data_IF_065604504371
#
_entry.id   IF_065604504371
#
_cell.length_a   1.000
_cell.length_b   1.000
_cell.length_c   1.000
_cell.angle_alpha   90.00
_cell.angle_beta   90.00
_cell.angle_gamma   90.00
#
_symmetry.space_group_name_H-M   'P 1'
#
loop_
_entity.id
_entity.type
_entity.pdbx_description
1 polymer ?
#
# COMPACT_ATOMS: atom_id res chain seq x y z
N UNK A 1 -8.74 -41.78 -70.60
CA UNK A 1 -9.38 -41.22 -68.97
C UNK A 1 -8.00 -41.17 -68.70
N UNK A 2 -6.72 -41.99 -68.48
CA UNK A 2 -5.60 -41.56 -67.54
C UNK A 2 -4.79 -40.33 -67.98
N UNK A 3 -4.17 -39.92 -68.83
CA UNK A 3 -3.93 -38.30 -69.17
C UNK A 3 -4.72 -37.10 -68.45
N UNK A 4 -5.59 -37.20 -68.42
CA UNK A 4 -6.73 -36.62 -67.85
C UNK A 4 -5.98 -36.19 -66.04
N UNK A 5 -6.18 -37.29 -65.41
CA UNK A 5 -6.08 -37.54 -64.14
C UNK A 5 -4.52 -37.13 -63.91
N UNK A 6 -3.67 -37.24 -64.93
CA UNK A 6 -2.34 -36.63 -64.61
C UNK A 6 -2.25 -35.23 -64.41
N UNK A 7 -2.85 -34.28 -65.27
CA UNK A 7 -2.48 -33.20 -65.25
C UNK A 7 -3.36 -32.55 -64.13
N UNK A 8 -4.82 -33.16 -63.80
CA UNK A 8 -5.25 -32.40 -62.43
C UNK A 8 -4.37 -32.79 -61.16
N UNK A 9 -4.06 -33.69 -60.87
CA UNK A 9 -2.68 -34.11 -60.20
C UNK A 9 -1.34 -32.89 -60.06
N UNK A 10 -1.06 -32.87 -61.13
CA UNK A 10 0.03 -32.07 -61.29
C UNK A 10 -0.92 -30.57 -60.94
N UNK A 11 -2.04 -30.10 -61.54
CA UNK A 11 -1.99 -28.72 -61.23
C UNK A 11 -2.12 -28.87 -59.45
N UNK A 12 -3.30 -29.92 -58.84
CA UNK A 12 -3.40 -29.99 -57.39
C UNK A 12 -1.95 -29.60 -56.70
N UNK A 13 -1.01 -30.35 -57.12
CA UNK A 13 0.49 -30.57 -56.51
C UNK A 13 0.51 -28.90 -56.67
N UNK A 14 0.84 -28.30 -57.96
CA UNK A 14 1.22 -26.90 -57.79
C UNK A 14 0.32 -26.06 -57.04
N UNK A 15 -0.68 -26.04 -56.77
CA UNK A 15 -2.09 -25.44 -55.94
C UNK A 15 -1.21 -25.21 -54.57
N UNK A 16 -1.01 -26.86 -53.91
CA UNK A 16 -0.56 -27.32 -52.30
C UNK A 16 0.79 -26.65 -52.16
N UNK A 17 1.72 -26.74 -53.36
CA UNK A 17 2.97 -26.15 -53.44
C UNK A 17 2.42 -24.37 -53.01
N UNK A 18 1.78 -23.64 -53.97
CA UNK A 18 1.87 -22.33 -53.76
C UNK A 18 1.01 -22.28 -52.24
N UNK A 19 0.09 -22.70 -51.84
CA UNK A 19 -0.37 -22.38 -50.40
C UNK A 19 0.19 -23.00 -49.69
N UNK A 20 1.15 -23.98 -49.56
CA UNK A 20 2.36 -24.48 -48.60
C UNK A 20 3.62 -22.74 -48.87
N UNK A 21 3.51 -21.98 -49.42
CA UNK A 21 4.63 -21.42 -49.64
C UNK A 21 3.55 -19.54 -48.76
N UNK A 22 2.86 -19.92 -49.42
CA UNK A 22 1.27 -18.61 -48.39
C UNK A 22 1.29 -18.95 -47.04
N UNK A 23 1.19 -20.25 -46.56
CA UNK A 23 1.80 -20.86 -45.03
C UNK A 23 3.21 -20.30 -44.85
N UNK A 24 3.07 -18.76 -44.51
CA UNK A 24 4.12 -18.23 -43.88
C UNK A 24 4.94 -19.22 -42.87
N UNK A 25 6.11 -19.27 -42.62
CA UNK A 25 6.45 -19.58 -41.58
C UNK A 25 5.99 -18.98 -40.14
N UNK A 26 5.13 -19.81 -39.52
CA UNK A 26 5.07 -19.57 -37.79
C UNK A 26 5.99 -18.82 -37.25
N UNK A 27 6.70 -17.78 -37.63
CA UNK A 27 7.35 -17.43 -36.68
C UNK A 27 7.01 -17.47 -35.39
N UNK A 28 7.55 -18.10 -34.50
CA UNK A 28 7.18 -17.95 -33.35
C UNK A 28 7.96 -17.05 -32.10
N UNK A 29 6.67 -15.66 -31.27
CA UNK A 29 7.43 -14.70 -31.23
C UNK A 29 7.02 -14.59 -29.83
N UNK A 30 7.58 -13.90 -28.72
CA UNK A 30 7.17 -13.35 -27.94
C UNK A 30 6.38 -11.93 -27.83
N UNK A 31 5.18 -12.10 -26.90
CA UNK A 31 4.55 -10.97 -26.94
C UNK A 31 4.18 -10.45 -25.35
N UNK A 32 4.28 -8.93 -25.81
CA UNK A 32 4.48 -8.51 -24.35
C UNK A 32 3.25 -6.96 -24.52
N UNK A 33 2.59 -6.91 -23.85
CA UNK A 33 1.10 -6.03 -24.48
C UNK A 33 1.62 -5.16 -22.59
N UNK A 34 1.91 -4.08 -22.35
CA UNK A 34 1.83 -3.19 -21.14
C UNK A 34 0.51 -2.54 -21.25
N UNK A 35 -0.07 -2.46 -22.28
CA UNK A 35 -1.24 -1.80 -22.57
C UNK A 35 -2.38 -2.12 -23.86
N UNK A 36 -3.35 -2.96 -23.05
CA UNK A 36 -4.17 -3.59 -23.56
C UNK A 36 -4.82 -2.91 -24.94
N UNK A 37 -4.79 -3.24 -25.90
CA UNK A 37 -5.36 -2.30 -27.38
C UNK A 37 -4.49 -0.73 -27.62
N UNK A 38 -3.33 -0.87 -26.75
CA UNK A 38 -2.16 0.75 -27.19
C UNK A 38 -1.48 0.61 -27.41
N UNK A 39 -0.50 -0.31 -26.54
CA UNK A 39 0.75 -0.64 -26.73
C UNK A 39 1.23 -1.69 -26.74
N UNK A 40 1.92 -2.82 -27.76
CA UNK A 40 2.22 -4.23 -27.73
C UNK A 40 3.83 -4.01 -28.40
N UNK A 41 4.61 -5.12 -27.82
CA UNK A 41 6.27 -5.32 -28.25
C UNK A 41 5.85 -6.59 -28.99
N UNK A 42 6.50 -7.45 -30.00
CA UNK A 42 6.41 -8.37 -29.78
C UNK A 42 7.90 -8.65 -30.13
N UNK A 43 8.81 -10.10 -29.72
CA UNK A 43 9.78 -10.19 -30.07
C UNK A 43 10.71 -11.67 -30.57
N UNK A 44 11.84 -11.82 -31.74
CA UNK A 44 12.33 -13.24 -31.45
C UNK A 44 13.87 -12.47 -32.24
N UNK A 45 14.03 -13.92 -32.25
CA UNK A 45 15.65 -14.29 -32.70
C UNK A 45 15.66 -14.72 -33.98
N UNK A 46 16.32 -13.98 -34.86
CA UNK A 46 16.27 -14.20 -36.23
C UNK A 46 17.45 -15.51 -36.85
N UNK A 47 17.74 -15.99 -37.84
CA UNK A 47 18.20 -16.62 -38.30
C UNK A 47 20.28 -16.59 -37.85
N UNK A 48 20.05 -15.03 -37.85
CA UNK A 48 21.43 -14.73 -37.49
C UNK A 48 21.68 -14.39 -35.70
N UNK A 49 20.96 -14.85 -35.47
CA UNK A 49 21.44 -14.39 -33.76
C UNK A 49 20.83 -12.61 -33.43
N UNK A 50 20.29 -12.16 -34.36
CA UNK A 50 19.66 -11.17 -33.97
C UNK A 50 18.44 -10.73 -32.97
N UNK A 51 18.34 -9.96 -31.83
CA UNK A 51 17.21 -9.61 -31.61
C UNK A 51 16.33 -9.06 -32.55
N UNK A 52 15.02 -9.33 -32.62
CA UNK A 52 13.70 -8.57 -33.50
C UNK A 52 12.76 -8.31 -32.82
N UNK A 53 12.35 -6.88 -33.09
CA UNK A 53 11.72 -6.44 -32.02
C UNK A 53 10.20 -6.27 -33.37
N UNK A 54 9.31 -6.14 -32.70
CA UNK A 54 7.76 -5.43 -33.30
C UNK A 54 7.25 -4.21 -32.58
N UNK A 55 7.08 -3.47 -32.50
CA UNK A 55 6.38 -2.60 -31.72
C UNK A 55 4.74 -2.09 -32.12
N UNK A 56 3.99 -1.99 -31.80
CA UNK A 56 2.37 -1.54 -32.35
C UNK A 56 1.61 -0.87 -31.32
N UNK A 57 1.66 0.48 -31.47
CA UNK A 57 1.02 1.09 -31.23
C UNK A 57 -0.87 2.52 -31.17
N UNK A 58 -1.49 2.13 -30.48
CA UNK A 58 -2.41 2.69 -30.76
C UNK A 58 -2.35 4.22 -31.17
N UNK A 59 -1.00 5.69 -31.02
CA UNK A 59 -0.57 6.56 -30.69
C UNK A 59 -0.73 7.19 -32.41
N UNK A 60 -0.55 8.08 -32.59
CA UNK A 60 -0.85 9.28 -33.64
C UNK A 60 0.34 9.99 -34.07
N UNK A 61 1.14 10.22 -32.51
CA UNK A 61 2.49 10.75 -33.04
C UNK A 61 3.62 10.01 -33.08
N UNK A 62 3.93 9.43 -32.08
CA UNK A 62 5.32 8.73 -31.67
C UNK A 62 5.47 7.60 -30.78
N UNK A 63 5.88 6.55 -31.27
CA UNK A 63 5.86 5.10 -30.21
C UNK A 63 7.51 4.91 -29.87
N UNK A 64 7.57 4.30 -28.68
CA UNK A 64 9.19 4.45 -28.76
C UNK A 64 9.29 3.12 -27.98
N UNK A 65 10.59 2.43 -27.90
CA UNK A 65 10.77 1.12 -27.11
C UNK A 65 12.35 1.40 -26.59
N UNK A 66 12.16 1.23 -25.32
CA UNK A 66 14.08 1.86 -24.55
C UNK A 66 14.56 0.38 -23.70
N UNK A 67 16.02 0.54 -23.71
CA UNK A 67 16.67 0.19 -22.41
C UNK A 67 16.31 0.42 -20.89
N UNK A 68 16.38 -0.46 -20.33
CA UNK A 68 16.76 0.09 -18.28
C UNK A 68 15.96 0.04 -17.95
N UNK A 69 15.54 0.61 -16.79
CA UNK A 69 14.35 0.91 -16.24
C UNK A 69 13.71 2.43 -16.25
N UNK A 70 14.50 2.91 -16.61
CA UNK A 70 14.34 5.05 -17.18
C UNK A 70 14.45 5.85 -17.97
N UNK A 71 14.16 6.64 -18.69
CA UNK A 71 14.44 7.73 -19.29
C UNK A 71 15.89 8.04 -19.03
N UNK A 72 16.53 8.22 -18.26
CA UNK A 72 17.60 8.27 -18.12
C UNK A 72 18.69 7.03 -18.43
N UNK A 73 19.75 7.01 -18.92
CA UNK A 73 20.44 6.07 -19.32
C UNK A 73 20.03 5.03 -20.38
N UNK A 74 18.85 5.49 -21.12
CA UNK A 74 18.25 4.40 -21.65
C UNK A 74 18.58 4.67 -23.20
N UNK A 75 18.80 3.51 -23.68
CA UNK A 75 18.95 3.51 -25.16
C UNK A 75 17.77 2.93 -26.00
N UNK A 76 17.24 3.96 -26.98
CA UNK A 76 15.62 3.68 -27.56
C UNK A 76 16.03 4.00 -28.94
N UNK A 77 14.36 3.19 -29.58
CA UNK A 77 14.07 3.60 -30.79
C UNK A 77 12.51 3.79 -31.06
N UNK A 78 12.43 5.37 -31.52
CA UNK A 78 11.49 5.87 -31.68
C UNK A 78 10.99 5.48 -32.84
N UNK A 79 9.61 5.69 -33.20
CA UNK A 79 8.89 5.68 -34.28
C UNK A 79 7.91 6.28 -34.21
N UNK A 80 7.55 6.76 -35.94
CA UNK A 80 6.59 7.68 -35.98
C UNK A 80 6.11 7.48 -37.80
N UNK A 81 5.03 7.83 -37.71
CA UNK A 81 4.77 8.08 -39.56
C UNK A 81 5.11 9.31 -40.35
N UNK A 82 5.44 9.39 -41.02
CA UNK A 82 6.32 10.55 -41.57
C UNK A 82 5.62 11.49 -42.84
N UNK A 83 5.90 12.19 -43.21
CA UNK A 83 4.84 13.39 -44.32
C UNK A 83 4.53 12.50 -45.61
N UNK A 84 5.25 11.21 -45.63
CA UNK A 84 4.77 10.72 -47.23
C UNK A 84 3.84 9.27 -46.63
N UNK A 85 3.59 9.24 -45.20
CA UNK A 85 2.65 8.19 -44.98
C UNK A 85 3.46 6.83 -44.60
N UNK A 86 4.72 6.71 -44.82
CA UNK A 86 5.65 5.68 -44.39
C UNK A 86 5.73 5.87 -42.98
N UNK A 87 6.99 4.85 -42.53
CA UNK A 87 7.03 4.76 -40.93
C UNK A 87 8.63 5.02 -41.35
N UNK A 88 8.93 5.84 -40.22
CA UNK A 88 10.27 5.99 -39.45
C UNK A 88 11.11 5.68 -38.58
N UNK A 89 12.24 5.03 -38.34
CA UNK A 89 12.38 5.38 -36.76
C UNK A 89 14.31 5.86 -36.44
N UNK A 90 14.02 6.28 -35.09
CA UNK A 90 15.35 7.53 -34.77
C UNK A 90 16.06 6.33 -33.25
N UNK A 91 17.43 6.14 -33.68
CA UNK A 91 17.93 5.83 -32.89
C UNK A 91 18.05 6.72 -31.44
N UNK A 92 18.04 6.47 -30.45
CA UNK A 92 18.49 7.87 -29.53
C UNK A 92 19.09 7.47 -27.82
N UNK A 93 19.84 8.33 -27.74
CA UNK A 93 20.32 8.08 -26.17
C UNK A 93 19.43 8.89 -25.02
N UNK A 94 19.35 8.39 -24.18
CA UNK A 94 19.03 9.75 -22.79
C UNK A 94 19.89 9.88 -21.95
N UNK A 95 20.42 10.59 -21.07
CA UNK A 95 21.16 11.04 -20.15
C UNK A 95 20.29 11.55 -19.14
N UNK A 96 18.97 11.69 -19.73
CA UNK A 96 18.04 12.37 -17.65
C UNK A 96 16.25 12.26 -18.31
N UNK A 97 15.70 13.17 -18.51
CA UNK A 97 14.32 13.38 -18.47
C UNK A 97 13.72 14.45 -20.00
N UNK A 98 15.05 15.23 -20.32
CA UNK A 98 14.93 15.48 -21.77
C UNK A 98 14.46 14.91 -23.07
N UNK A 99 14.35 15.84 -23.77
CA UNK A 99 14.41 15.21 -25.33
C UNK A 99 15.62 14.50 -25.58
N UNK A 100 15.38 13.08 -25.90
CA UNK A 100 16.77 12.19 -26.20
C UNK A 100 17.55 12.79 -27.19
N UNK A 101 18.66 12.55 -27.16
CA UNK A 101 19.65 13.28 -28.30
C UNK A 101 20.36 11.71 -29.68
N UNK A 102 19.78 12.24 -30.63
CA UNK A 102 20.01 11.27 -31.69
C UNK A 102 21.39 10.26 -31.42
N UNK A 103 21.48 8.81 -31.39
CA UNK A 103 22.32 8.39 -31.26
C UNK A 103 23.28 8.67 -32.06
N UNK A 104 24.92 8.90 -31.89
CA UNK A 104 25.95 8.69 -32.83
C UNK A 104 26.10 7.70 -33.71
N UNK A 105 25.73 6.76 -33.47
CA UNK A 105 25.77 5.62 -33.95
C UNK A 105 24.21 4.43 -34.20
N UNK A 106 24.11 4.23 -35.24
CA UNK A 106 22.68 3.45 -35.20
C UNK A 106 23.26 1.87 -34.70
N UNK A 107 22.11 1.55 -33.74
CA UNK A 107 22.35 0.28 -32.71
C UNK A 107 20.61 -0.48 -33.14
N UNK A 108 19.70 -0.19 -33.66
CA UNK A 108 18.67 -0.33 -34.53
C UNK A 108 18.42 0.06 -35.78
N UNK A 109 18.37 -0.67 -36.58
CA UNK A 109 17.61 -1.20 -37.82
C UNK A 109 16.07 -1.10 -38.26
N UNK A 110 15.84 -0.45 -39.30
CA UNK A 110 14.55 -0.56 -39.43
C UNK A 110 14.50 -1.82 -40.38
N UNK A 111 13.67 -2.81 -40.43
CA UNK A 111 13.05 -3.82 -40.81
C UNK A 111 11.57 -3.56 -41.67
N UNK A 112 11.21 -4.56 -42.97
CA UNK A 112 9.93 -4.79 -43.09
C UNK A 112 8.73 -4.98 -41.89
N UNK A 113 8.11 -4.88 -42.27
CA UNK A 113 6.77 -5.27 -40.68
C UNK A 113 6.98 -6.71 -40.90
N UNK A 114 7.04 -6.92 -39.81
CA UNK A 114 7.43 -8.55 -39.47
C UNK A 114 6.11 -9.14 -39.19
N UNK A 115 5.34 -8.61 -38.03
CA UNK A 115 4.31 -8.90 -37.30
C UNK A 115 2.62 -7.91 -38.09
N UNK A 116 1.99 -8.26 -38.68
CA UNK A 116 1.07 -7.59 -39.08
C UNK A 116 0.61 -6.99 -38.45
N UNK A 117 -0.37 -5.65 -38.82
CA UNK A 117 -1.37 -4.85 -37.86
C UNK A 117 -2.57 -5.61 -37.26
N UNK A 118 -2.31 -5.04 -35.57
CA UNK A 118 -3.80 -5.33 -35.15
C UNK A 118 -4.67 -4.54 -35.66
N UNK A 119 -5.60 -4.06 -35.46
CA UNK A 119 -6.81 -3.39 -36.18
C UNK A 119 -6.73 -1.99 -35.39
N UNK A 120 -6.28 -2.05 -33.83
CA UNK A 120 -6.59 -0.40 -33.03
C UNK A 120 -4.97 -0.31 -33.55
N UNK A 121 -4.01 -0.77 -33.92
CA UNK A 121 -2.57 0.10 -33.77
C UNK A 121 -2.99 1.18 -35.46
N UNK A 122 -2.19 2.21 -35.00
CA UNK A 122 -2.01 3.13 -36.17
C UNK A 122 -0.12 3.14 -36.31
N UNK A 123 0.78 2.89 -35.21
CA UNK A 123 1.29 3.15 -35.40
C UNK A 123 2.10 1.65 -35.33
N UNK A 124 2.93 0.93 -36.84
CA UNK A 124 3.68 0.30 -36.73
C UNK A 124 4.84 0.01 -36.80
N UNK A 125 5.92 -0.80 -36.56
CA UNK A 125 7.07 -0.79 -37.04
C UNK A 125 8.21 -1.84 -36.20
N UNK A 126 8.97 -2.67 -37.22
CA UNK A 126 10.03 -3.84 -36.86
C UNK A 126 11.48 -3.14 -37.07
N UNK A 127 11.95 -3.20 -35.94
CA UNK A 127 13.87 -3.64 -36.13
C UNK A 127 14.60 -4.49 -35.71
N UNK A 128 15.97 -4.33 -36.42
CA UNK A 128 16.56 -5.61 -35.55
C UNK A 128 17.95 -4.95 -34.97
N UNK A 129 18.09 -4.93 -33.58
CA UNK A 129 18.87 -4.44 -32.61
C UNK A 129 20.41 -5.42 -32.96
N UNK A 130 21.36 -4.82 -33.30
CA UNK A 130 22.50 -5.43 -33.46
C UNK A 130 23.06 -5.88 -31.47
N UNK A 131 23.42 -7.13 -31.81
CA UNK A 131 24.41 -7.78 -30.86
C UNK A 131 25.60 -7.14 -30.46
N UNK A 132 26.42 -6.33 -31.34
CA UNK A 132 27.33 -6.03 -31.00
C UNK A 132 27.68 -5.09 -30.59
N UNK A 133 26.51 -4.33 -30.64
CA UNK A 133 26.72 -2.64 -29.32
C UNK A 133 26.84 -2.56 -28.28
N UNK A 134 27.99 -1.85 -28.35
CA UNK A 134 28.62 -1.24 -27.03
C UNK A 134 27.70 -0.19 -26.69
N UNK A 135 26.84 0.05 -27.35
CA UNK A 135 26.23 1.85 -26.77
C UNK A 135 25.09 1.61 -26.41
N UNK A 136 24.19 0.26 -26.88
CA UNK A 136 22.91 -0.02 -26.28
C UNK A 136 23.04 -1.41 -26.29
N UNK A 137 23.63 -2.02 -24.93
CA UNK A 137 23.17 -3.59 -24.86
C UNK A 137 22.07 -4.08 -24.62
N UNK A 138 21.55 -5.14 -25.34
CA UNK A 138 20.59 -5.49 -24.34
C UNK A 138 20.82 -6.77 -23.31
N UNK A 139 19.60 -6.82 -22.52
CA UNK A 139 19.88 -7.86 -21.63
C UNK A 139 18.34 -8.61 -21.73
N UNK A 140 18.75 -10.06 -21.58
CA UNK A 140 17.67 -11.09 -21.54
C UNK A 140 17.66 -12.18 -20.58
N UNK A 141 17.23 -12.83 -19.59
CA UNK A 141 15.64 -11.08 -19.21
C UNK A 141 16.31 -9.59 -18.80
N UNK A 142 15.55 -8.82 -19.49
CA UNK A 142 16.07 -7.56 -19.53
C UNK A 142 14.69 -6.55 -18.70
N UNK A 143 14.99 -5.84 -18.01
CA UNK A 143 14.41 -4.43 -18.06
C UNK A 143 14.51 -3.79 -19.16
N UNK A 144 13.24 -2.87 -19.45
CA UNK A 144 12.74 -2.31 -20.47
C UNK A 144 11.85 -1.15 -20.59
N UNK A 145 11.65 -0.16 -21.29
CA UNK A 145 10.45 0.94 -21.04
C UNK A 145 9.85 1.14 -22.20
N UNK A 146 8.52 1.66 -22.12
CA UNK A 146 8.10 2.44 -23.29
C UNK A 146 7.48 3.74 -23.36
N UNK A 147 7.07 4.18 -24.77
CA UNK A 147 6.45 5.81 -24.69
C UNK A 147 5.68 6.03 -25.75
N UNK A 148 4.86 6.69 -26.03
CA UNK A 148 4.47 7.23 -26.50
C UNK A 148 3.89 8.54 -26.93
N UNK A 149 3.09 9.42 -27.81
CA UNK A 149 2.57 10.47 -27.33
C UNK A 149 1.52 10.60 -28.68
N UNK A 150 -0.29 10.36 -27.93
CA UNK A 150 -1.25 9.73 -28.57
C UNK A 150 -1.69 11.07 -29.61
N UNK A 151 -1.41 12.21 -29.97
CA UNK A 151 -1.82 13.58 -30.46
C UNK A 151 -0.71 13.06 -32.34
N UNK A 152 -1.66 13.72 -33.18
CA UNK A 152 -0.57 13.76 -33.99
C UNK A 152 0.18 15.14 -33.99
N UNK A 153 1.76 14.48 -34.73
CA UNK A 153 2.57 15.74 -34.87
C UNK A 153 2.63 16.63 -36.13
N UNK A 154 2.59 18.04 -35.26
CA UNK A 154 2.47 19.63 -36.08
C UNK A 154 4.08 19.67 -37.16
N UNK A 155 3.43 19.10 -38.20
CA UNK A 155 4.41 20.10 -39.43
C UNK A 155 5.96 20.66 -38.78
N UNK A 156 7.08 19.75 -38.80
CA UNK A 156 8.05 20.66 -38.27
C UNK A 156 8.50 20.68 -36.95
N UNK A 157 7.56 20.49 -35.58
CA UNK A 157 7.85 20.22 -34.44
C UNK A 157 8.47 19.20 -34.09
N UNK A 158 9.65 19.45 -33.21
CA UNK A 158 10.12 18.78 -31.98
C UNK A 158 9.24 17.47 -31.55
N UNK A 159 10.07 16.31 -31.08
CA UNK A 159 9.58 15.20 -30.51
C UNK A 159 8.74 15.99 -28.96
N UNK A 160 7.46 15.77 -28.99
CA UNK A 160 6.47 15.99 -27.85
C UNK A 160 6.76 15.24 -26.55
N UNK A 161 6.34 15.53 -25.48
CA UNK A 161 6.70 14.86 -24.04
C UNK A 161 5.45 14.17 -24.07
N UNK A 162 5.74 12.30 -23.93
CA UNK A 162 5.26 11.41 -23.86
C UNK A 162 4.22 11.59 -23.14
N UNK A 163 2.53 11.56 -23.06
CA UNK A 163 1.80 11.41 -22.65
C UNK A 163 0.94 9.83 -22.05
N UNK A 164 2.18 9.04 -22.86
CA UNK A 164 1.92 7.31 -22.37
C UNK A 164 3.14 6.45 -22.21
N UNK A 165 3.70 6.06 -21.04
CA UNK A 165 4.69 5.40 -20.99
C UNK A 165 4.84 4.60 -19.52
N UNK A 166 5.41 3.86 -19.84
CA UNK A 166 5.53 2.42 -18.63
C UNK A 166 6.64 1.50 -18.54
N UNK A 167 7.16 0.70 -18.03
CA UNK A 167 8.18 -0.23 -17.94
C UNK A 167 7.79 -1.88 -18.25
N UNK A 168 8.87 -2.08 -19.19
CA UNK A 168 8.63 -3.63 -19.45
C UNK A 168 9.66 -4.56 -18.56
N UNK A 169 9.23 -5.75 -17.29
CA UNK A 169 10.15 -5.93 -16.61
C UNK A 169 10.47 -7.42 -16.55
N UNK A 170 11.72 -7.94 -16.63
CA UNK A 170 11.91 -9.44 -16.81
C UNK A 170 11.56 -9.95 -18.09
N UNK A 171 11.43 -8.85 -19.37
CA UNK A 171 11.18 -9.39 -20.41
C UNK A 171 12.10 -10.04 -20.90
N UNK A 172 11.78 -11.35 -21.40
CA UNK A 172 12.89 -12.05 -22.26
C UNK A 172 12.55 -12.37 -23.40
N UNK A 173 13.56 -11.31 -24.46
CA UNK A 173 12.88 -11.03 -25.78
C UNK A 173 13.76 -12.57 -26.98
N UNK A 174 14.23 -13.36 -26.07
CA UNK A 174 14.63 -14.92 -26.90
C UNK A 174 14.06 -15.93 -26.23
N UNK A 175 12.95 -15.94 -25.42
CA UNK A 175 11.81 -16.92 -25.15
C UNK A 175 10.80 -16.67 -26.02
N UNK A 176 10.48 -17.28 -27.23
CA UNK A 176 9.30 -16.99 -28.46
C UNK A 176 8.35 -17.77 -26.91
N UNK A 177 7.02 -17.45 -26.79
CA UNK A 177 6.14 -18.05 -25.97
C UNK A 177 5.34 -18.63 -26.75
N UNK A 178 5.00 -20.33 -26.65
CA UNK A 178 3.89 -20.67 -27.59
C UNK A 178 2.29 -20.05 -27.89
N UNK A 179 2.08 -19.62 -29.08
CA UNK A 179 0.88 -18.66 -29.50
C UNK A 179 -0.18 -19.21 -28.92
N UNK A 180 -0.71 -18.87 -27.93
CA UNK A 180 -2.11 -19.24 -27.56
C UNK A 180 -3.19 -18.54 -28.10
N UNK A 181 -3.48 -18.81 -29.49
CA UNK A 181 -4.91 -19.01 -30.54
C UNK A 181 -5.90 -18.99 -30.09
N UNK A 182 -7.12 -17.72 -29.82
CA UNK A 182 -7.94 -17.81 -28.99
C UNK A 182 -8.92 -18.96 -28.83
N UNK A 183 -8.71 -19.77 -27.60
CA UNK A 183 -9.70 -20.95 -26.95
C UNK A 183 -10.07 -21.12 -25.73
N UNK A 184 -11.32 -21.29 -25.43
CA UNK A 184 -12.19 -21.35 -23.91
C UNK A 184 -11.44 -22.40 -23.49
N UNK A 185 -11.85 -21.88 -21.68
CA UNK A 185 -11.18 -22.75 -20.82
C UNK A 185 -11.58 -23.96 -20.77
N UNK A 186 -11.01 -25.16 -20.43
CA UNK A 186 -11.31 -25.96 -19.25
C UNK A 186 -9.73 -26.93 -19.96
N UNK A 187 -9.10 -27.18 -18.26
CA UNK A 187 -8.90 -28.54 -18.38
C UNK A 187 -7.79 -28.76 -17.20
N UNK A 188 -8.76 -28.95 -16.09
CA UNK A 188 -7.66 -29.51 -14.78
C UNK A 188 -6.20 -30.11 -15.15
N UNK A 189 -5.52 -30.10 -14.28
CA UNK A 189 -3.85 -30.93 -13.40
C UNK A 189 -3.42 -32.10 -14.29
N UNK A 190 -1.94 -32.16 -14.06
CA UNK A 190 -1.61 -32.32 -12.87
C UNK A 190 -0.15 -32.60 -13.62
N UNK A 191 1.13 -31.74 -12.25
CA UNK A 191 2.72 -31.98 -12.73
C UNK A 191 3.70 -31.70 -11.95
N UNK A 192 4.05 -32.00 -11.06
CA UNK A 192 4.81 -32.26 -9.82
C UNK A 192 5.96 -31.40 -10.47
N UNK A 193 6.35 -30.11 -10.54
CA UNK A 193 7.97 -29.49 -10.08
C UNK A 193 8.03 -28.29 -9.52
N UNK A 194 8.56 -28.81 -8.63
CA UNK A 194 9.03 -27.85 -7.39
C UNK A 194 9.85 -26.95 -7.81
N UNK A 195 9.53 -26.14 -8.87
CA UNK A 195 10.00 -24.91 -9.34
C UNK A 195 9.95 -23.82 -8.14
N UNK A 196 10.73 -23.67 -7.46
CA UNK A 196 10.71 -22.01 -6.75
C UNK A 196 10.78 -20.63 -7.21
N UNK A 197 9.11 -20.46 -7.05
CA UNK A 197 8.78 -19.35 -7.68
C UNK A 197 9.45 -18.34 -7.23
N UNK A 198 10.44 -18.00 -7.76
CA UNK A 198 11.06 -16.55 -7.85
C UNK A 198 9.82 -15.88 -8.37
N UNK A 199 9.22 -15.07 -7.65
CA UNK A 199 8.04 -14.46 -8.30
C UNK A 199 8.44 -12.72 -9.00
N UNK A 200 8.35 -13.41 -10.03
CA UNK A 200 8.54 -12.49 -11.23
C UNK A 200 6.75 -12.03 -11.66
N UNK A 201 6.77 -10.75 -11.00
CA UNK A 201 5.90 -10.13 -11.67
C UNK A 201 5.06 -10.05 -12.71
N UNK A 202 3.98 -10.71 -13.05
CA UNK A 202 3.19 -10.45 -14.07
C UNK A 202 2.87 -9.17 -14.38
N UNK A 203 2.39 -8.40 -15.26
CA UNK A 203 1.86 -6.98 -15.55
C UNK A 203 0.41 -6.96 -14.98
N UNK A 204 -0.32 -8.09 -14.61
CA UNK A 204 -1.77 -8.39 -13.45
C UNK A 204 -1.01 -8.26 -11.95
N UNK A 205 -0.29 -9.45 -11.83
CA UNK A 205 0.42 -9.14 -10.32
C UNK A 205 0.91 -7.88 -9.94
N UNK A 206 1.57 -6.70 -10.77
CA UNK A 206 1.82 -5.53 -10.60
C UNK A 206 0.61 -4.73 -10.13
N UNK A 207 -0.45 -4.61 -11.03
CA UNK A 207 -1.51 -4.00 -11.30
C UNK A 207 -2.30 -4.61 -9.62
N UNK A 208 -2.68 -5.88 -9.76
CA UNK A 208 -3.28 -6.12 -7.96
C UNK A 208 -2.29 -5.70 -7.15
N UNK A 209 -0.98 -5.68 -6.98
CA UNK A 209 -0.37 -5.05 -5.64
C UNK A 209 -0.36 -3.71 -6.04
N UNK A 210 -0.49 -2.86 -6.87
CA UNK A 210 -0.60 -1.20 -6.70
C UNK A 210 -2.85 -1.29 -6.38
N UNK A 211 -3.36 -1.84 -6.81
CA UNK A 211 -4.97 -2.23 -6.13
C UNK A 211 -4.90 -2.60 -4.70
N UNK A 212 -3.76 -3.36 -3.78
CA UNK A 212 -3.95 -4.55 -3.02
C UNK A 212 -3.37 -2.96 -2.37
N UNK A 213 -2.15 -1.74 -2.12
CA UNK A 213 -1.70 -0.59 -1.83
C UNK A 213 -2.16 -0.35 -1.87
N UNK A 214 -3.57 0.28 -2.24
CA UNK A 214 -4.20 1.39 -2.67
C UNK A 214 -5.45 1.04 -1.53
N UNK A 215 -6.26 0.06 -1.78
CA UNK A 215 -6.81 -0.41 -0.41
C UNK A 215 -6.46 -0.30 0.49
N UNK A 216 -5.48 -1.00 0.97
CA UNK A 216 -4.37 -1.14 2.13
C UNK A 216 -4.41 0.67 2.75
N UNK A 217 -3.88 1.23 1.77
CA UNK A 217 -3.81 2.72 2.31
C UNK A 217 -5.13 3.33 2.86
N UNK A 218 -6.46 2.91 1.99
CA UNK A 218 -7.76 3.42 2.35
C UNK A 218 -7.98 3.03 3.69
N UNK A 219 -7.66 1.94 3.81
CA UNK A 219 -8.02 1.39 5.53
C UNK A 219 -7.00 2.14 6.44
N UNK A 220 -5.93 2.18 5.98
CA UNK A 220 -5.14 3.11 7.30
C UNK A 220 -5.17 4.06 7.39
N UNK A 221 -5.55 5.11 6.08
CA UNK A 221 -5.62 6.69 6.43
C UNK A 221 -7.00 7.24 6.14
N UNK A 222 -7.67 6.44 5.86
CA UNK A 222 -9.24 6.90 5.06
C UNK A 222 -10.21 6.24 6.17
N UNK A 223 -9.70 5.45 6.92
CA UNK A 223 -10.98 4.69 8.16
C UNK A 223 -10.03 4.59 9.40
N UNK A 224 -9.17 3.93 9.68
CA UNK A 224 -8.25 3.82 10.80
C UNK A 224 -8.30 5.10 12.27
N UNK A 225 -7.98 6.35 11.50
CA UNK A 225 -7.74 7.33 12.05
C UNK A 225 -8.88 7.89 12.42
N UNK A 226 -9.81 7.60 11.58
CA UNK A 226 -11.28 8.43 11.98
C UNK A 226 -11.61 7.45 13.32
N UNK A 227 -11.64 6.26 13.21
CA UNK A 227 -12.08 5.17 14.39
C UNK A 227 -12.09 5.82 15.40
N UNK A 228 -10.25 5.46 15.44
CA UNK A 228 -9.49 5.44 17.02
C UNK A 228 -9.04 7.21 17.45
N UNK A 229 -9.16 7.87 16.68
CA UNK A 229 -8.96 8.87 16.96
C UNK A 229 -10.37 9.40 17.84
N UNK A 230 -11.48 9.09 17.15
CA UNK A 230 -12.68 9.69 17.52
C UNK A 230 -13.13 8.88 19.43
N UNK A 231 -12.89 7.49 19.21
CA UNK A 231 -12.35 6.68 20.30
C UNK A 231 -11.72 7.31 21.41
N UNK A 232 -10.33 7.66 21.04
CA UNK A 232 -9.80 8.52 21.85
C UNK A 232 -9.94 9.80 22.13
N UNK A 233 -10.79 10.66 21.78
CA UNK A 233 -10.73 11.75 21.95
C UNK A 233 -12.59 12.19 22.86
N UNK A 234 -13.44 11.10 22.49
CA UNK A 234 -14.92 11.42 22.43
C UNK A 234 -15.56 9.96 23.32
N UNK A 235 -14.65 8.89 23.68
CA UNK A 235 -15.47 8.15 24.30
C UNK A 235 -14.34 7.68 25.60
N UNK A 236 -13.34 8.52 26.61
CA UNK A 236 -12.37 8.23 27.25
C UNK A 236 -13.48 7.81 28.37
N UNK A 237 -14.55 8.31 28.81
CA UNK A 237 -15.28 8.08 29.96
C UNK A 237 -16.31 7.17 29.84
N UNK A 238 -16.52 6.49 28.71
CA UNK A 238 -17.79 5.72 28.49
C UNK A 238 -16.95 4.29 28.47
N UNK A 239 -15.72 4.36 27.88
CA UNK A 239 -14.98 2.75 27.53
C UNK A 239 -14.04 2.74 28.87
N UNK A 240 -13.99 3.74 29.97
CA UNK A 240 -12.78 3.72 30.77
C UNK A 240 -11.13 2.72 30.17
N UNK A 241 -10.81 1.75 30.88
CA UNK A 241 -9.14 1.47 30.09
C UNK A 241 -9.75 0.67 28.72
N UNK A 242 -10.40 0.46 28.11
CA UNK A 242 -10.61 -0.09 26.61
C UNK A 242 -10.24 1.07 25.47
N UNK A 243 -10.68 2.78 26.35
CA UNK A 243 -10.67 3.51 24.61
C UNK A 243 -9.01 3.27 24.70
N UNK A 244 -7.77 3.19 25.46
CA UNK A 244 -6.55 2.99 25.16
C UNK A 244 -6.52 1.90 24.94
N UNK A 245 -7.14 0.44 24.78
CA UNK A 245 -6.58 -0.72 24.08
C UNK A 245 -7.33 -0.70 22.83
N UNK A 246 -8.28 0.10 22.49
CA UNK A 246 -9.32 0.07 20.78
C UNK A 246 -8.58 1.30 20.21
N UNK A 247 -8.02 2.21 20.82
CA UNK A 247 -6.80 3.53 20.08
C UNK A 247 -5.91 2.48 19.67
N UNK A 248 -4.90 1.82 20.39
CA UNK A 248 -3.72 1.10 20.05
C UNK A 248 -4.05 0.02 19.34
N UNK A 249 -5.01 -0.64 19.25
CA UNK A 249 -5.10 -1.70 18.33
C UNK A 249 -5.72 -1.53 17.13
N UNK A 250 -6.62 -0.03 16.58
CA UNK A 250 -6.98 0.27 15.70
C UNK A 250 -5.67 1.08 14.82
N UNK A 251 -5.01 1.75 15.81
CA UNK A 251 -3.64 2.83 15.22
C UNK A 251 -2.68 1.73 14.98
N UNK A 252 -2.16 0.79 15.81
CA UNK A 252 -0.65 0.40 15.52
C UNK A 252 -1.07 -1.42 14.79
N UNK A 253 -2.43 -1.80 14.39
CA UNK A 253 -2.66 -2.59 13.49
C UNK A 253 -3.27 -2.27 12.22
N UNK A 254 -4.28 -1.51 12.20
CA UNK A 254 -4.59 -1.07 11.11
C UNK A 254 -4.03 -0.06 10.36
N UNK A 255 -4.12 1.10 11.09
CA UNK A 255 -2.67 2.40 10.44
C UNK A 255 -1.61 1.94 10.30
N UNK A 256 -0.49 1.55 11.10
CA UNK A 256 0.63 1.25 11.28
C UNK A 256 1.34 -0.04 10.74
N UNK A 257 0.83 -1.06 10.51
CA UNK A 257 0.82 -2.38 10.40
C UNK A 257 0.80 -2.41 8.59
N UNK A 258 -0.50 -1.81 8.87
CA UNK A 258 -0.85 -1.83 7.36
C UNK A 258 -0.21 -0.69 6.40
N UNK A 259 0.34 0.48 7.04
CA UNK A 259 1.08 1.61 5.90
C UNK A 259 2.71 0.99 5.78
N UNK A 260 3.27 0.60 6.98
CA UNK A 260 4.33 -0.07 6.65
C UNK A 260 4.10 -1.53 5.49
N UNK A 261 3.65 -2.45 6.07
CA UNK A 261 3.46 -3.73 5.02
C UNK A 261 3.44 -3.42 3.70
N UNK A 262 2.46 -2.17 3.47
CA UNK A 262 2.09 -1.83 1.64
C UNK A 262 2.92 -0.84 1.25
N UNK A 263 4.23 0.13 2.35
CA UNK A 263 4.59 0.52 1.97
C UNK A 263 6.12 -0.25 1.38
N UNK A 264 6.16 -1.12 1.90
CA UNK A 264 7.51 -2.23 1.68
C UNK A 264 6.96 -3.00 0.53
N UNK A 265 6.01 -3.51 0.47
CA UNK A 265 5.61 -4.57 -0.97
C UNK A 265 5.06 -3.69 -1.54
N UNK A 266 4.68 -2.36 -1.89
CA UNK A 266 5.04 -1.68 -3.03
C UNK A 266 6.68 -1.05 -3.37
N UNK A 267 7.47 -0.76 -2.29
CA UNK A 267 8.65 -0.85 -2.49
C UNK A 267 9.32 -1.81 -3.34
N UNK A 268 9.16 -3.42 -2.65
CA UNK A 268 10.05 -4.23 -3.13
C UNK A 268 9.59 -4.47 -4.34
N UNK A 269 8.12 -4.43 -5.30
CA UNK A 269 7.71 -4.60 -6.25
C UNK A 269 8.25 -3.16 -7.33
N UNK A 270 8.77 -2.25 -7.24
CA UNK A 270 8.89 -1.20 -7.91
C UNK A 270 10.23 -0.83 -8.14
N UNK A 271 10.94 -0.85 -9.22
CA UNK A 271 12.26 -0.53 -9.69
C UNK A 271 12.60 1.10 -10.12
N UNK A 272 13.54 1.60 -9.06
CA UNK A 272 13.81 3.18 -9.30
C UNK A 272 14.05 4.14 -10.83
N UNK A 273 13.46 5.32 -10.42
CA UNK A 273 13.76 6.24 -9.34
C UNK A 273 12.82 6.44 -8.38
N UNK A 274 13.07 5.80 -7.31
CA UNK A 274 11.90 6.77 -5.39
C UNK A 274 12.10 7.66 -5.84
N UNK A 275 11.05 8.26 -5.38
CA UNK A 275 10.95 10.00 -5.14
C UNK A 275 10.62 10.82 -6.14
N UNK A 276 10.71 10.46 -7.10
CA UNK A 276 10.05 11.79 -8.40
C UNK A 276 8.93 12.37 -8.06
N UNK A 277 7.92 11.82 -8.03
CA UNK A 277 6.46 12.22 -7.58
C UNK A 277 5.77 12.60 -5.89
N UNK A 278 5.36 13.45 -6.46
CA UNK A 278 4.49 13.87 -5.16
C UNK A 278 4.05 12.86 -3.98
N UNK A 279 3.42 12.44 -4.76
CA UNK A 279 2.41 11.04 -3.63
C UNK A 279 3.59 10.06 -3.44
N UNK A 280 4.53 9.83 -3.73
CA UNK A 280 5.87 8.83 -3.27
C UNK A 280 6.50 9.75 -2.28
N UNK A 281 6.97 11.03 -2.59
CA UNK A 281 7.40 11.80 -1.59
C UNK A 281 6.68 11.71 0.19
N UNK A 282 5.42 12.30 -0.41
CA UNK A 282 4.37 12.10 0.89
C UNK A 282 4.00 11.54 1.36
N UNK A 283 4.04 10.12 1.17
CA UNK A 283 3.73 8.69 1.23
C UNK A 283 4.97 8.60 2.09
N UNK A 284 6.54 8.74 1.46
CA UNK A 284 7.17 8.01 2.47
C UNK A 284 7.42 8.93 3.50
N UNK A 285 7.11 10.06 3.74
CA UNK A 285 7.18 11.27 5.13
C UNK A 285 6.17 10.70 5.89
N UNK A 286 4.79 10.41 5.57
CA UNK A 286 3.46 9.65 6.03
C UNK A 286 4.17 8.28 6.88
N UNK A 287 5.20 7.54 5.94
CA UNK A 287 5.58 5.99 6.28
C UNK A 287 6.51 6.28 8.10
N UNK A 288 7.17 7.18 7.33
CA UNK A 288 7.96 7.56 8.69
C UNK A 288 7.31 8.24 9.66
N UNK A 289 6.69 9.35 9.40
CA UNK A 289 6.09 9.80 10.64
C UNK A 289 4.89 8.90 11.71
N UNK A 290 4.39 7.70 10.89
CA UNK A 290 3.86 6.71 11.68
C UNK A 290 4.47 6.26 12.21
N UNK A 291 5.86 5.90 12.31
CA UNK A 291 6.38 4.93 12.97
C UNK A 291 6.79 6.13 14.27
N UNK A 292 7.24 7.56 14.09
CA UNK A 292 7.56 8.47 15.24
C UNK A 292 6.04 8.40 15.99
N UNK A 293 5.00 8.86 15.53
CA UNK A 293 3.33 8.36 15.96
C UNK A 293 3.37 6.85 17.05
N UNK A 294 3.65 6.06 16.43
CA UNK A 294 3.69 5.10 17.88
C UNK A 294 4.63 5.15 18.76
N UNK A 295 5.59 5.24 18.52
CA UNK A 295 7.21 5.57 19.65
C UNK A 295 6.41 6.88 20.67
N UNK A 296 5.92 7.67 20.06
CA UNK A 296 5.02 8.82 21.13
C UNK A 296 4.28 8.41 21.90
N UNK A 297 2.83 7.20 21.32
CA UNK A 297 2.11 7.12 21.48
C UNK A 297 2.22 6.22 23.13
N UNK A 298 3.45 5.36 22.57
CA UNK A 298 4.17 3.98 23.70
C UNK A 298 4.95 5.64 24.97
N UNK A 299 5.48 6.28 24.54
CA UNK A 299 6.18 7.02 25.44
C UNK A 299 4.90 8.37 26.32
N UNK A 300 4.01 8.74 25.77
CA UNK A 300 2.53 8.78 26.22
C UNK A 300 1.86 7.70 27.53
N UNK A 301 2.05 6.88 27.13
CA UNK A 301 1.29 5.77 27.89
C UNK A 301 2.52 5.43 29.04
N UNK A 302 3.67 5.68 28.75
CA UNK A 302 5.06 5.28 29.61
C UNK A 302 4.92 6.35 30.56
N UNK A 303 4.60 7.60 30.20
CA UNK A 303 5.11 8.22 30.93
C UNK A 303 3.57 8.87 31.86
N UNK A 304 2.59 8.18 31.23
CA UNK A 304 1.08 8.50 32.52
C UNK A 304 1.04 8.64 33.84
N UNK A 305 0.60 9.61 34.23
CA UNK A 305 0.58 9.69 35.84
C UNK A 305 -0.94 10.57 36.20
N UNK A 306 -1.64 9.55 36.58
CA UNK A 306 -2.96 9.57 37.01
C UNK A 306 -2.83 11.47 37.54
N UNK A 307 -2.41 11.44 38.51
CA UNK A 307 -2.45 12.94 39.47
C UNK A 307 -1.78 13.70 38.66
N UNK A 308 -1.70 13.40 37.21
CA UNK A 308 -1.13 15.28 36.58
C UNK A 308 -1.61 16.54 36.69
N UNK A 309 -1.68 17.48 37.05
CA UNK A 309 -2.60 18.65 37.25
C UNK A 309 -2.47 19.38 35.89
N UNK A 310 -1.31 19.03 34.74
CA UNK A 310 -1.62 19.46 33.75
C UNK A 310 -1.41 18.50 32.56
N UNK A 311 -1.64 18.69 31.33
CA UNK A 311 -1.31 17.67 30.15
C UNK A 311 -0.11 17.99 29.63
N UNK A 312 0.78 16.98 29.79
CA UNK A 312 2.25 17.40 29.34
C UNK A 312 2.40 17.55 27.71
N UNK A 313 3.98 17.99 27.74
CA UNK A 313 3.71 18.42 26.03
C UNK A 313 4.01 17.09 25.32
N UNK A 314 4.88 16.20 25.69
CA UNK A 314 4.79 15.21 24.81
C UNK A 314 3.19 14.56 24.10
N UNK A 315 2.23 14.43 25.38
CA UNK A 315 1.09 14.45 24.97
C UNK A 315 0.70 15.23 23.83
N UNK A 316 0.82 16.66 24.10
CA UNK A 316 0.13 17.68 23.14
C UNK A 316 0.72 17.69 21.83
N UNK A 317 2.03 17.13 21.50
CA UNK A 317 3.06 16.94 20.69
C UNK A 317 2.67 15.52 19.94
N UNK A 318 2.19 15.07 20.57
CA UNK A 318 1.55 13.40 19.74
C UNK A 318 0.14 13.55 19.22
N UNK A 319 -0.53 14.55 19.87
CA UNK A 319 -2.10 14.54 19.16
C UNK A 319 -1.82 15.72 18.07
N UNK A 320 -1.03 16.65 18.25
CA UNK A 320 -1.00 17.53 17.29
C UNK A 320 -0.33 17.16 15.63
N UNK A 321 0.87 16.65 15.92
CA UNK A 321 1.96 15.54 15.09
C UNK A 321 0.58 14.87 14.42
N UNK A 322 -0.02 14.39 15.03
CA UNK A 322 -1.10 13.32 14.77
C UNK A 322 -2.14 13.77 14.15
N UNK A 323 -2.83 15.06 14.03
CA UNK A 323 -3.54 15.46 13.18
C UNK A 323 -3.14 15.74 12.01
N UNK A 324 -1.85 16.43 12.01
CA UNK A 324 -0.78 16.63 10.65
C UNK A 324 -0.71 15.56 9.85
N UNK A 325 -0.38 14.28 10.58
CA UNK A 325 0.11 13.17 9.79
C UNK A 325 -1.58 12.63 8.86
N UNK A 326 -2.34 12.47 9.90
CA UNK A 326 -3.83 12.63 9.85
C UNK A 326 -4.06 13.22 8.36
N UNK A 327 -3.93 14.60 8.29
CA UNK A 327 -4.47 15.10 7.06
C UNK A 327 -3.27 15.20 5.57
N UNK A 328 -1.51 15.13 5.72
CA UNK A 328 -1.18 14.47 5.45
C UNK A 328 -1.23 13.07 4.01
N UNK A 329 -1.37 12.32 5.10
CA UNK A 329 -2.30 10.49 4.74
C UNK A 329 -3.27 11.05 3.89
N UNK A 330 -4.65 11.54 4.40
CA UNK A 330 -5.97 11.92 3.61
C UNK A 330 -5.65 12.40 2.27
N UNK A 331 -4.66 13.65 2.14
CA UNK A 331 -4.18 14.52 0.81
C UNK A 331 -3.77 13.29 -0.31
N UNK A 332 -2.63 12.05 0.41
CA UNK A 332 -2.20 11.37 0.14
C UNK A 332 -2.65 10.58 -0.76
N UNK A 333 -4.03 9.94 -0.09
CA UNK A 333 -5.07 8.91 -0.63
C UNK A 333 -5.40 9.69 -2.26
N UNK A 334 -5.52 11.29 -1.97
CA UNK A 334 -5.58 11.99 -3.83
C UNK A 334 -4.69 11.80 -4.80
N UNK A 335 -3.59 11.71 -4.43
CA UNK A 335 -2.57 11.75 -5.11
C UNK A 335 -2.44 10.70 -5.49
N UNK A 336 -2.31 9.74 -4.86
CA UNK A 336 -2.26 8.08 -5.19
C UNK A 336 -3.24 7.49 -6.34
N UNK A 337 -4.69 8.14 -6.05
CA UNK A 337 -5.73 8.24 -6.94
C UNK A 337 -5.46 8.91 -8.44
N UNK A 338 -4.84 10.09 -8.04
CA UNK A 338 -4.09 10.73 -9.44
C UNK A 338 -3.48 10.02 -10.43
N UNK A 339 -2.17 9.22 -9.33
CA UNK A 339 -1.00 8.68 -10.18
C UNK A 339 -1.72 7.25 -10.33
N UNK A 340 -2.70 6.60 -9.89
CA UNK A 340 -2.97 5.89 -10.91
C UNK A 340 -3.97 5.74 -11.85
N UNK A 341 -4.48 6.69 -12.05
CA UNK A 341 -4.95 7.32 -13.30
C UNK A 341 -3.72 7.34 -14.35
N UNK A 342 -2.80 8.26 -13.97
CA UNK A 342 -2.02 8.16 -14.89
C UNK A 342 -0.87 7.41 -15.63
N UNK A 343 -1.12 6.36 -14.35
CA UNK A 343 -0.66 5.11 -14.94
C UNK A 343 -1.43 4.44 -15.85
N UNK A 344 -2.48 5.24 -16.43
CA UNK A 344 -3.46 4.37 -17.31
C UNK A 344 -4.63 3.19 -16.60
N UNK A 345 -4.30 3.35 -15.82
CA UNK A 345 -5.55 2.32 -15.30
C UNK A 345 -7.14 2.86 -14.71
N UNK A 346 -7.37 2.48 -15.56
CA UNK A 346 -9.31 2.38 -15.24
C UNK A 346 -9.70 3.17 -14.11
N UNK A 347 -10.49 4.36 -13.38
CA UNK A 347 -11.07 4.30 -12.94
C UNK A 347 -12.18 5.14 -12.47
N UNK A 348 -13.21 4.54 -11.80
CA UNK A 348 -14.54 5.58 -12.02
C UNK A 348 -14.00 7.14 -11.45
N UNK A 349 -14.65 8.24 -12.24
CA UNK A 349 -14.33 9.27 -12.48
C UNK A 349 -15.32 10.46 -10.81
N UNK A 350 -16.04 9.65 -10.46
CA UNK A 350 -16.44 9.85 -9.40
C UNK A 350 -16.06 9.17 -7.73
N UNK A 351 -15.02 8.26 -8.14
CA UNK A 351 -14.39 8.02 -6.90
C UNK A 351 -13.61 9.01 -5.70
N UNK A 352 -12.89 10.24 -6.67
CA UNK A 352 -12.27 11.16 -5.66
C UNK A 352 -13.04 12.15 -5.15
N UNK A 353 -14.57 11.92 -5.92
CA UNK A 353 -15.55 13.33 -5.51
C UNK A 353 -16.22 12.11 -4.34
N UNK A 354 -16.71 11.31 -4.23
CA UNK A 354 -17.39 10.50 -2.96
C UNK A 354 -16.25 10.34 -1.96
N UNK A 355 -14.78 10.00 -2.12
CA UNK A 355 -13.97 9.93 -0.98
C UNK A 355 -13.38 11.92 -0.79
N UNK A 356 -13.78 12.39 -1.43
CA UNK A 356 -13.80 13.65 -0.80
C UNK A 356 -15.10 14.66 -0.08
N UNK A 357 -16.45 14.16 -0.49
CA UNK A 357 -17.51 14.31 0.29
C UNK A 357 -17.62 13.47 1.77
N UNK A 358 -16.99 12.19 1.71
CA UNK A 358 -16.47 11.26 3.16
C UNK A 358 -15.68 12.25 3.92
N UNK A 359 -14.82 12.60 3.55
CA UNK A 359 -13.65 13.45 4.35
C UNK A 359 -14.09 14.89 4.45
N UNK A 360 -14.56 15.31 3.85
CA UNK A 360 -15.64 16.89 4.73
C UNK A 360 -16.66 16.10 5.36
N UNK A 361 -17.10 15.45 5.41
CA UNK A 361 -18.82 14.17 6.07
C UNK A 361 -17.85 14.17 7.32
N UNK A 362 -16.80 13.23 7.05
CA UNK A 362 -15.92 13.18 8.96
C UNK A 362 -15.52 14.70 9.61
N UNK A 363 -14.85 15.43 8.91
CA UNK A 363 -14.52 16.74 9.43
C UNK A 363 -15.63 17.40 10.36
N UNK A 364 -17.02 17.41 9.41
CA UNK A 364 -18.45 17.95 10.39
C UNK A 364 -18.67 17.18 11.01
N UNK A 365 -18.64 15.87 10.97
CA UNK A 365 -18.63 14.83 12.14
C UNK A 365 -18.19 15.13 13.71
N UNK A 366 -16.58 15.25 13.46
CA UNK A 366 -15.47 15.93 14.10
C UNK A 366 -15.90 17.28 14.52
N UNK A 367 -15.70 18.40 14.23
CA UNK A 367 -16.51 19.38 14.35
C UNK A 367 -17.82 19.29 15.37
N UNK A 368 -19.00 18.53 15.23
CA UNK A 368 -20.15 18.13 16.02
C UNK A 368 -19.77 17.71 17.16
N UNK A 369 -18.95 16.62 17.09
CA UNK A 369 -18.39 15.93 18.23
C UNK A 369 -17.66 16.71 19.18
N UNK A 370 -17.03 17.71 18.55
CA UNK A 370 -16.51 18.55 19.65
C UNK A 370 -17.33 19.59 20.02
N UNK A 371 -18.57 19.92 19.25
CA UNK A 371 -19.43 20.73 20.17
C UNK A 371 -20.87 20.23 21.23
N UNK A 372 -20.60 18.32 21.08
CA UNK A 372 -21.72 18.11 21.72
C UNK A 372 -21.00 17.31 22.65
N UNK A 373 -19.67 16.59 22.95
CA UNK A 373 -18.96 15.92 24.03
C UNK A 373 -18.27 17.06 24.72
N UNK A 374 -17.68 18.49 24.11
CA UNK A 374 -16.81 19.32 24.62
C UNK A 374 -15.68 18.11 25.26
N UNK A 375 -14.82 19.59 25.40
CA UNK A 375 -13.10 18.90 25.65
C UNK A 375 -13.42 18.18 26.90
N UNK A 376 -13.15 16.87 26.81
CA UNK A 376 -12.57 16.17 27.81
C UNK A 376 -11.15 16.11 28.63
N UNK A 377 -11.49 17.38 29.49
CA UNK A 377 -10.78 18.15 30.34
C UNK A 377 -9.59 17.00 31.32
N UNK A 378 -8.37 16.51 31.43
CA UNK A 378 -8.07 15.08 31.91
C UNK A 378 -7.60 15.51 33.50
N UNK A 379 -8.64 17.07 34.28
CA UNK A 379 -7.58 17.66 35.45
C UNK A 379 -9.32 17.12 36.21
N UNK A 380 -10.14 16.79 35.67
CA UNK A 380 -11.43 16.59 36.76
C UNK A 380 -11.47 15.82 37.98
N UNK A 381 -10.13 14.61 37.32
CA UNK A 381 -10.01 13.22 38.61
C UNK A 381 -9.45 14.19 39.97
N UNK A 382 -8.68 15.34 39.50
CA UNK A 382 -7.58 15.90 40.98
C UNK A 382 -8.82 16.66 41.79
N UNK A 383 -9.88 17.07 41.83
CA UNK A 383 -10.62 17.80 42.85
C UNK A 383 -11.22 17.09 43.73
N UNK A 384 -11.00 16.28 43.74
CA UNK A 384 -11.57 15.00 44.93
C UNK A 384 -10.66 15.25 45.79
N UNK A 385 -10.82 15.94 47.29
CA UNK A 385 -9.15 15.55 48.14
C UNK A 385 -9.01 14.81 49.28
N UNK A 386 -10.09 13.80 48.52
CA UNK A 386 -9.75 12.07 49.45
C UNK A 386 -8.83 11.42 48.61
N UNK A 387 -8.99 11.67 47.45
CA UNK A 387 -8.35 11.03 46.21
C UNK A 387 -6.93 11.51 46.45
N UNK A 388 -6.29 12.87 46.68
CA UNK A 388 -5.33 13.34 47.10
C UNK A 388 -4.24 13.12 48.57
N UNK A 389 -5.21 12.82 49.30
CA UNK A 389 -5.08 12.19 50.78
C UNK A 389 -4.42 10.42 50.69
N UNK A 390 -4.80 10.26 50.11
CA UNK A 390 -4.58 8.26 49.82
C UNK A 390 -3.06 8.55 49.27
N UNK A 391 -2.25 9.46 48.44
CA UNK A 391 -1.39 9.31 47.85
C UNK A 391 -0.47 10.12 48.17
N UNK A 392 -0.33 10.66 49.23
CA UNK A 392 0.88 11.13 50.37
C UNK A 392 1.00 10.44 51.51
N UNK A 393 0.28 9.14 52.16
CA UNK A 393 0.81 8.60 52.95
C UNK A 393 1.92 7.37 52.55
N UNK A 394 3.21 7.41 53.10
CA UNK A 394 4.19 6.70 53.19
C UNK A 394 3.19 5.30 53.64
N UNK A 395 3.43 4.37 53.14
CA UNK A 395 3.17 2.97 53.66
C UNK A 395 3.38 2.74 55.17
N UNK A 396 2.49 3.46 56.40
CA UNK A 396 3.50 2.50 57.37
C UNK A 396 2.62 1.01 57.39
N UNK A 397 3.92 0.07 57.68
CA UNK A 397 3.55 -0.79 58.00
C UNK A 397 3.00 -1.10 59.17
N UNK A 398 1.65 -1.54 59.14
CA UNK A 398 0.94 -1.83 60.22
C UNK A 398 1.25 -3.01 61.30
N UNK A 399 1.62 -2.81 62.81
CA UNK A 399 2.30 -3.73 63.27
C UNK A 399 1.82 -5.27 63.19
N UNK A 400 2.00 -6.50 63.59
CA UNK A 400 1.21 -7.80 63.52
C UNK A 400 1.27 -7.89 64.91
N UNK A 401 -0.26 -8.70 65.19
CA UNK A 401 -0.42 -8.84 66.25
C UNK A 401 1.00 -9.83 66.75
N UNK A 402 1.11 -9.90 68.05
CA UNK A 402 2.06 -10.58 68.83
C UNK A 402 0.72 -11.59 69.32
N UNK A 403 1.18 -12.50 68.56
CA UNK A 403 0.75 -14.26 69.57
C UNK A 403 1.69 -14.54 70.04
N UNK A 404 1.39 -14.66 71.17
CA UNK A 404 2.25 -15.60 72.60
C UNK A 404 2.26 -16.64 72.11
N UNK A 405 2.92 -17.41 72.54
CA UNK A 405 3.56 -18.69 73.36
C UNK A 405 4.97 -19.45 72.56
N UNK A 406 6.02 -19.46 73.60
CA UNK A 406 6.98 -20.42 73.97
C UNK A 406 7.66 -21.68 72.84
N UNK A 407 8.58 -21.63 72.94
CA UNK A 407 9.86 -22.42 72.61
C UNK A 407 11.63 -22.27 72.00
N UNK A 408 12.25 -22.36 72.87
CA UNK A 408 13.55 -21.85 72.51
C UNK A 408 14.23 -23.23 71.85
N UNK A 409 15.56 -23.18 71.68
CA UNK A 409 16.56 -22.77 70.55
C UNK A 409 16.98 -23.93 69.91
N UNK A 410 17.42 -23.92 68.45
CA UNK A 410 18.55 -22.96 67.96
C UNK A 410 19.40 -23.58 66.58
N UNK A 411 20.06 -22.62 66.25
CA UNK A 411 21.27 -22.99 65.55
C UNK A 411 21.04 -22.49 63.64
N UNK A 412 21.98 -21.39 63.03
CA UNK A 412 22.55 -21.51 62.06
C UNK A 412 22.14 -20.70 61.10
N UNK A 413 23.00 -19.46 60.67
CA UNK A 413 23.37 -19.21 59.37
C UNK A 413 22.90 -19.71 57.95
N UNK A 414 22.53 -18.37 57.13
CA UNK A 414 22.44 -18.20 55.52
C UNK A 414 22.10 -17.35 55.11
N UNK A 415 23.23 -16.42 54.57
CA UNK A 415 22.58 -14.94 53.58
C UNK A 415 21.98 -15.91 52.65
N UNK A 416 20.73 -15.57 52.38
CA UNK A 416 20.27 -15.42 50.62
C UNK A 416 18.74 -14.05 50.76
N UNK A 417 20.00 -13.36 49.75
CA UNK A 417 18.45 -12.37 49.42
C UNK A 417 17.63 -13.59 48.46
N UNK A 418 16.10 -13.27 48.54
CA UNK A 418 14.94 -14.02 47.57
C UNK A 418 15.61 -12.77 46.15
N UNK A 419 15.67 -13.46 45.04
CA UNK A 419 15.56 -12.64 43.98
C UNK A 419 14.27 -12.50 43.69
N UNK A 420 13.50 -11.59 43.22
CA UNK A 420 12.42 -11.50 42.92
C UNK A 420 12.33 -11.18 41.23
N UNK A 421 11.61 -12.59 40.65
CA UNK A 421 11.49 -12.64 38.96
C UNK A 421 10.71 -11.70 38.32
N UNK A 422 10.81 -10.94 37.37
CA UNK A 422 10.56 -10.00 36.92
C UNK A 422 8.72 -10.77 36.54
N UNK A 423 8.29 -9.65 36.96
CA UNK A 423 6.90 -10.07 36.00
C UNK A 423 6.72 -9.65 35.05
N UNK A 424 5.60 -10.24 34.26
CA UNK A 424 5.10 -9.74 33.01
C UNK A 424 4.96 -8.63 32.90
N UNK A 425 4.99 -8.08 31.60
CA UNK A 425 4.58 -6.50 31.61
C UNK A 425 3.10 -6.58 31.83
N UNK A 426 2.64 -7.32 30.59
CA UNK A 426 0.98 -7.39 30.97
C UNK A 426 0.32 -7.34 32.13
N UNK A 427 1.01 -8.14 33.16
CA UNK A 427 0.46 -8.36 34.12
C UNK A 427 0.27 -6.98 35.46
N UNK A 428 1.30 -6.22 34.86
CA UNK A 428 1.45 -5.19 35.77
C UNK A 428 0.97 -4.00 35.67
N UNK A 429 0.51 -4.07 34.21
CA UNK A 429 -0.44 -2.98 33.55
C UNK A 429 -2.52 -3.36 33.71
N UNK A 430 -2.00 -4.79 34.07
CA UNK A 430 -3.62 -5.20 34.33
C UNK A 430 -4.07 -4.96 35.67
N UNK A 431 -3.38 -5.27 36.79
CA UNK A 431 -2.93 -5.38 38.26
C UNK A 431 -3.39 -3.88 38.42
N UNK A 432 -2.18 -2.88 37.90
CA UNK A 432 -2.50 -1.45 38.13
C UNK A 432 -3.88 -0.94 37.59
N UNK A 433 -4.51 -1.51 37.08
CA UNK A 433 -5.94 -1.20 36.58
C UNK A 433 -6.99 -1.60 37.11
N UNK A 434 -7.13 -2.96 37.65
CA UNK A 434 -7.79 -3.83 37.90
C UNK A 434 -7.89 -3.21 39.69
N UNK A 435 -7.27 -3.16 40.42
CA UNK A 435 -6.67 -2.59 41.87
C UNK A 435 -7.82 -1.25 41.98
N UNK A 436 -7.81 -0.71 40.99
CA UNK A 436 -8.70 0.58 40.96
C UNK A 436 -10.24 0.45 40.73
N UNK A 437 -11.16 -0.47 39.81
CA UNK A 437 -12.14 -0.72 39.60
C UNK A 437 -12.54 -1.16 41.07
N UNK A 438 -12.12 -1.80 41.97
CA UNK A 438 -12.32 -2.26 43.25
C UNK A 438 -12.34 -1.01 44.07
N UNK A 439 -11.50 -0.09 43.99
CA UNK A 439 -11.34 1.13 45.46
C UNK A 439 -12.43 2.33 44.40
N UNK A 440 -12.85 1.75 43.07
CA UNK A 440 -13.72 2.78 42.83
C UNK A 440 -15.75 2.06 43.36
N UNK A 441 -15.91 0.67 43.13
CA UNK A 441 -16.41 0.20 43.63
C UNK A 441 -16.94 0.65 45.55
N UNK A 442 -16.10 0.00 46.25
CA UNK A 442 -15.42 0.39 47.57
C UNK A 442 -16.14 1.70 47.90
N UNK A 443 -15.31 2.95 47.37
CA UNK A 443 -16.15 4.54 48.03
C UNK A 443 -17.69 4.73 47.51
N UNK A 444 -18.05 3.74 46.87
CA UNK A 444 -19.76 4.38 46.36
C UNK A 444 -20.64 3.29 47.68
N UNK A 445 -19.69 2.41 48.72
CA UNK A 445 -20.81 2.64 49.83
C UNK A 445 -20.86 3.35 50.79
N UNK A 446 -22.04 4.02 51.34
CA UNK A 446 -21.88 4.90 52.54
C UNK A 446 -21.84 4.28 53.57
N UNK A 447 -20.53 4.76 54.17
CA UNK A 447 -20.15 4.46 55.72
C UNK A 447 -21.39 4.88 56.27
N UNK A 448 -22.42 3.72 56.76
CA UNK A 448 -23.38 4.06 58.08
C UNK A 448 -22.56 3.65 59.01
N UNK A 449 -21.95 4.42 60.20
CA UNK A 449 -21.46 4.21 61.10
C UNK A 449 -22.80 4.96 62.50
N UNK A 450 -23.43 4.85 62.99
CA UNK A 450 -23.32 4.56 64.38
C UNK A 450 -24.45 4.00 64.97
N UNK A 451 -23.74 2.85 66.27
CA UNK A 451 -24.55 2.06 67.54
C UNK A 451 -25.79 2.03 67.49
N UNK A 452 -25.62 0.45 67.87
CA UNK A 452 -26.19 0.17 68.65
C UNK A 452 -26.38 0.85 70.36
N UNK A 453 -27.93 0.94 70.68
CA UNK A 453 -28.40 0.09 71.74
C UNK A 453 -30.31 0.03 71.78
N UNK A 454 -30.20 -1.24 72.52
CA UNK A 454 -31.95 -2.23 72.39
C UNK A 454 -33.17 -1.27 72.95
N UNK A 455 -33.80 -2.04 72.38
CA UNK A 455 -35.35 -2.48 72.73
C UNK A 455 -36.54 -2.42 72.63
N UNK A 456 -37.57 -3.44 71.84
CA UNK A 456 -38.70 -3.33 72.50
C UNK A 456 -39.93 -2.82 71.34
N UNK A 457 -40.49 -3.22 70.76
CA UNK A 457 -42.17 -3.60 70.87
C UNK A 457 -42.86 -2.80 70.00
N UNK A 458 -43.70 -3.42 69.02
CA UNK A 458 -45.32 -3.15 69.15
C UNK A 458 -45.43 -2.64 67.75
N UNK A 459 -46.07 -2.65 67.13
CA UNK A 459 -47.51 -2.45 66.44
C UNK A 459 -48.30 -1.35 65.77
N UNK A 460 -48.66 -1.38 64.76
CA UNK A 460 -50.22 -0.62 64.10
C UNK A 460 -50.45 1.19 63.43
N UNK A 461 -50.53 0.20 62.01
CA UNK A 461 -51.60 1.89 61.59
C UNK A 461 -51.33 3.48 61.22
N UNK A 462 -52.17 3.17 60.24
CA UNK A 462 -52.44 4.62 59.47
C UNK A 462 -51.71 5.28 58.64
N UNK A 463 -51.98 5.28 57.66
CA UNK A 463 -52.75 6.22 56.59
C UNK A 463 -52.59 6.86 55.96
N UNK A 464 -53.17 7.84 54.22
CA UNK A 464 -53.24 8.58 53.65
C UNK A 464 -52.19 9.77 53.31
N UNK A 465 -52.16 9.93 51.73
CA UNK A 465 -51.83 11.95 51.41
C UNK A 465 -51.72 11.59 50.14
N UNK A 466 -51.92 11.46 48.92
CA UNK A 466 -52.60 12.63 48.07
C UNK A 466 -51.38 13.22 46.61
N UNK A 467 -50.50 13.14 45.78
CA UNK A 467 -51.38 13.73 44.66
C UNK A 467 -51.29 15.24 44.43
N UNK A 468 -50.47 15.94 43.48
CA UNK A 468 -50.92 16.88 42.82
C UNK A 468 -49.46 16.62 41.46
N UNK A 469 -50.11 16.42 40.51
CA UNK A 469 -49.73 17.13 38.87
C UNK A 469 -48.09 17.05 38.54
#
# INVERSE_FOLDING_TARGET
>A
MQLFRINLYRQLLSLIAVLAVLAGQAIAYNTNCPTNGAFCIHSFIDSQGNAVFTVHSSAQGWAAFGTGNSMSGSSMVIGWINSTNGVAISNRISTGHAVPAAAPAEFAVQLPLQIPNPPWAIISFSFKWAPSSNIAPLTSPGNYIYAAFSDKLSPGGGLPVHNSRGSIKAFDYNTAAPSVDGGTANSTQSGTSKSTAILSSTPDLYKTIVVLHGVGMFVAWGIAPFFGIFIARYLKEKLDVWWYRLHLIIMFVFCFVLTIGSTVIIYLYKTPPHFQDVHRMLGIIVSVSVIIQVIMGFVSNALYNKGRERIPIWDKVHWWFGRLVCAAGAANLFLGLLMYHDMGYTMPYWLPIILGVYFFGSFVMFSLGERYYGKVDHIKLSGDPSLRQSYYRPSMSNPRPLSTKSGYPDDHNSFGRPSIPPQPFDDAANDRYSRYTAARYSAVTPSQGRSNDRSLNRRDDYQLGTSYR
#
